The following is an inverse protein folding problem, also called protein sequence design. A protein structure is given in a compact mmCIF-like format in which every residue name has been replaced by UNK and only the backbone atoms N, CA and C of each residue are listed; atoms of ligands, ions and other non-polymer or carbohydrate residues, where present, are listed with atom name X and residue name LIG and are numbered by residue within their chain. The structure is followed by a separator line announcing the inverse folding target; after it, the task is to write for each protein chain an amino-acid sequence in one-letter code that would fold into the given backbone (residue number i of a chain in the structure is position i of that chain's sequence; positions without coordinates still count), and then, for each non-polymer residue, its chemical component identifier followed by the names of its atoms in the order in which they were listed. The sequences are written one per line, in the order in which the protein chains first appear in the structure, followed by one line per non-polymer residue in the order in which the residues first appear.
data_IF_695352773527
#
_entry.id   IF_695352773527
#
_cell.length_a   1.000
_cell.length_b   1.000
_cell.length_c   1.000
_cell.angle_alpha   90.00
_cell.angle_beta   90.00
_cell.angle_gamma   90.00
#
_symmetry.space_group_name_H-M   'P 1'
#
loop_
_entity.id
_entity.type
_entity.pdbx_description
1 polymer ?
#
# COMPACT_ATOMS: atom_id res chain seq x y z
N UNK A 1 56.33 -46.33 21.69
CA UNK A 1 55.42 -45.06 21.85
C UNK A 1 54.91 -45.17 23.37
N UNK A 2 55.19 -43.76 24.24
CA UNK A 2 54.46 -44.55 25.67
C UNK A 2 52.86 -43.43 25.61
N UNK A 3 52.70 -44.49 26.44
CA UNK A 3 51.41 -45.19 26.80
C UNK A 3 50.33 -43.81 26.85
N UNK A 4 51.03 -42.67 27.51
CA UNK A 4 50.35 -41.01 27.58
C UNK A 4 50.02 -40.54 26.42
N UNK A 5 50.95 -40.63 25.22
CA UNK A 5 50.56 -39.87 24.35
C UNK A 5 49.43 -40.97 23.21
N UNK A 6 49.53 -42.22 23.24
CA UNK A 6 48.22 -43.23 22.65
C UNK A 6 46.82 -42.76 23.28
N UNK A 7 46.97 -42.47 24.79
CA UNK A 7 45.41 -41.87 25.58
C UNK A 7 44.97 -40.74 25.19
N UNK A 8 46.20 -39.84 24.67
CA UNK A 8 45.63 -38.37 24.87
C UNK A 8 44.93 -38.18 23.16
N UNK A 9 45.48 -38.98 22.27
CA UNK A 9 45.01 -39.55 20.34
C UNK A 9 43.57 -39.73 20.26
N UNK A 10 43.38 -40.85 21.57
CA UNK A 10 42.32 -41.62 21.35
C UNK A 10 41.23 -40.83 22.05
N UNK A 11 41.14 -39.85 23.40
CA UNK A 11 40.05 -38.75 23.45
C UNK A 11 40.39 -37.86 22.68
N UNK A 12 41.07 -36.96 22.22
CA UNK A 12 41.16 -36.32 21.32
C UNK A 12 39.88 -36.70 20.09
N UNK A 13 40.50 -38.00 19.50
CA UNK A 13 39.54 -38.86 18.55
C UNK A 13 37.90 -38.85 18.65
N UNK A 14 37.96 -39.24 20.38
CA UNK A 14 36.86 -39.32 21.15
C UNK A 14 35.64 -37.96 21.12
N UNK A 15 36.26 -36.50 21.80
CA UNK A 15 36.00 -35.77 21.47
C UNK A 15 35.39 -35.25 20.14
N UNK A 16 36.11 -35.37 18.96
CA UNK A 16 35.87 -34.68 17.40
C UNK A 16 34.73 -35.45 16.80
N UNK A 17 34.37 -37.44 17.53
CA UNK A 17 33.44 -38.16 17.24
C UNK A 17 32.11 -36.96 17.68
N UNK A 18 32.19 -37.11 19.01
CA UNK A 18 30.96 -36.41 19.87
C UNK A 18 30.73 -34.99 19.40
N UNK A 19 31.70 -33.93 18.80
CA UNK A 19 31.53 -32.70 18.61
C UNK A 19 30.14 -33.26 17.36
N UNK A 20 31.08 -34.04 16.17
CA UNK A 20 30.14 -34.32 15.26
C UNK A 20 28.81 -34.57 15.64
N UNK A 21 28.77 -35.59 16.23
CA UNK A 21 27.63 -35.97 16.43
C UNK A 21 26.48 -34.80 16.99
N UNK A 22 27.24 -33.97 18.05
CA UNK A 22 26.38 -32.54 18.76
C UNK A 22 26.07 -31.89 17.41
N UNK A 23 26.40 -31.36 16.86
CA UNK A 23 26.61 -30.44 15.63
C UNK A 23 25.39 -30.99 14.27
N UNK A 24 25.73 -32.32 13.89
CA UNK A 24 24.51 -33.85 13.37
C UNK A 24 22.87 -33.06 14.06
N UNK A 25 22.86 -33.46 15.33
CA UNK A 25 21.56 -33.33 15.77
C UNK A 25 21.09 -31.62 16.10
N UNK A 26 22.09 -30.87 16.03
CA UNK A 26 21.66 -29.42 16.10
C UNK A 26 21.02 -28.90 14.61
N UNK A 27 21.62 -29.70 13.48
CA UNK A 27 21.27 -29.85 12.36
C UNK A 27 19.97 -30.41 11.48
N UNK A 28 19.66 -31.29 12.44
CA UNK A 28 18.39 -32.10 12.79
C UNK A 28 17.45 -31.98 12.95
N UNK A 29 17.59 -30.92 14.27
CA UNK A 29 16.72 -30.08 14.68
C UNK A 29 16.24 -28.97 14.14
N UNK A 30 17.56 -27.84 13.44
CA UNK A 30 16.92 -26.67 12.89
C UNK A 30 16.59 -27.15 11.32
N UNK A 31 16.46 -28.18 10.97
CA UNK A 31 16.00 -28.59 9.76
C UNK A 31 14.23 -29.16 9.97
N UNK A 32 14.05 -29.61 11.32
CA UNK A 32 12.63 -29.89 11.08
C UNK A 32 12.03 -28.77 11.99
N UNK A 33 12.57 -28.22 12.49
CA UNK A 33 11.79 -26.60 12.60
C UNK A 33 12.17 -25.28 11.97
N UNK A 34 12.47 -25.72 10.59
CA UNK A 34 12.88 -24.94 9.39
C UNK A 34 11.66 -24.59 9.19
N UNK A 35 10.48 -23.60 9.11
CA UNK A 35 9.57 -23.19 7.78
C UNK A 35 9.82 -23.70 6.54
N UNK A 36 9.14 -24.82 6.22
CA UNK A 36 8.90 -25.04 4.84
C UNK A 36 9.04 -23.54 3.78
N UNK A 37 10.16 -23.47 2.97
CA UNK A 37 10.17 -22.29 2.00
C UNK A 37 8.83 -22.33 1.38
N UNK A 38 8.08 -21.12 1.39
CA UNK A 38 7.01 -20.78 0.72
C UNK A 38 7.46 -21.32 -1.08
N UNK A 39 6.73 -22.50 -1.54
CA UNK A 39 6.53 -22.63 -3.08
C UNK A 39 6.59 -21.45 -3.70
N UNK A 40 7.07 -20.57 -4.16
CA UNK A 40 6.71 -19.40 -5.06
C UNK A 40 6.11 -20.08 -6.07
N UNK A 41 5.32 -20.52 -6.40
CA UNK A 41 4.69 -20.78 -8.05
C UNK A 41 4.77 -19.91 -8.59
N UNK A 42 5.63 -19.99 -9.95
CA UNK A 42 5.76 -18.44 -10.71
C UNK A 42 4.43 -18.40 -11.12
N UNK A 43 3.46 -17.82 -11.09
CA UNK A 43 2.62 -17.71 -11.51
C UNK A 43 2.28 -16.55 -13.02
N UNK A 44 2.24 -17.56 -14.08
CA UNK A 44 2.00 -16.83 -15.34
C UNK A 44 0.70 -15.71 -15.27
N UNK A 45 0.47 -14.63 -16.07
CA UNK A 45 -0.54 -13.75 -15.92
C UNK A 45 -1.82 -13.69 -15.07
N UNK A 46 -2.38 -15.04 -15.06
CA UNK A 46 -3.86 -15.41 -14.48
C UNK A 46 -3.91 -15.94 -13.10
N UNK A 47 -2.92 -16.06 -12.05
CA UNK A 47 -3.11 -17.13 -10.97
C UNK A 47 -3.89 -15.96 -10.08
N UNK A 48 -4.91 -15.93 -9.68
CA UNK A 48 -6.08 -15.48 -8.27
C UNK A 48 -5.27 -16.54 -7.68
N UNK A 49 -4.28 -16.49 -6.37
CA UNK A 49 -4.79 -17.67 -5.62
C UNK A 49 -5.53 -18.29 -5.47
N UNK A 50 -5.75 -19.51 -5.02
CA UNK A 50 -6.78 -20.31 -4.90
C UNK A 50 -7.47 -20.08 -3.60
N UNK A 51 -8.66 -19.37 -3.29
CA UNK A 51 -9.09 -18.81 -1.91
C UNK A 51 -8.77 -17.45 -2.18
N UNK A 52 -8.29 -16.78 -2.93
CA UNK A 52 -8.09 -15.00 -2.35
C UNK A 52 -9.55 -14.29 -3.40
N UNK A 53 -10.31 -13.57 -2.57
CA UNK A 53 -11.38 -12.76 -3.07
C UNK A 53 -10.96 -11.27 -3.45
N UNK A 54 -11.84 -11.17 -4.57
CA UNK A 54 -11.41 -10.13 -5.58
C UNK A 54 -11.73 -8.88 -4.64
N UNK A 55 -10.74 -8.00 -5.02
CA UNK A 55 -11.10 -6.48 -4.39
C UNK A 55 -12.03 -5.71 -4.59
N UNK A 56 -12.95 -5.44 -3.73
CA UNK A 56 -14.23 -5.06 -3.91
C UNK A 56 -14.20 -3.27 -4.04
N UNK A 57 -15.06 -2.55 -4.60
CA UNK A 57 -14.83 -1.33 -4.91
C UNK A 57 -16.43 -0.62 -4.90
N UNK A 58 -16.27 1.05 -4.38
CA UNK A 58 -17.11 1.33 -4.51
C UNK A 58 -16.89 3.20 -4.63
N UNK A 59 -17.34 3.81 -5.72
CA UNK A 59 -17.44 4.87 -5.81
C UNK A 59 -17.96 6.07 -5.05
N UNK A 60 -16.92 6.79 -4.55
CA UNK A 60 -17.39 7.76 -3.29
C UNK A 60 -17.71 9.21 -3.91
N UNK A 61 -16.89 9.74 -4.96
CA UNK A 61 -17.50 11.09 -5.34
C UNK A 61 -15.88 11.31 -6.82
N UNK A 62 -16.60 12.51 -7.45
CA UNK A 62 -15.71 12.84 -8.45
C UNK A 62 -16.17 14.18 -8.57
N UNK A 63 -14.80 15.21 -8.70
CA UNK A 63 -14.88 15.95 -7.98
C UNK A 63 -14.26 17.07 -9.47
N UNK A 64 -15.04 18.35 -9.97
CA UNK A 64 -14.36 19.10 -10.91
C UNK A 64 -13.33 20.08 -10.52
N UNK A 65 -12.43 20.01 -10.82
CA UNK A 65 -11.22 21.03 -10.06
C UNK A 65 -11.00 21.82 -10.61
N UNK A 66 -11.36 21.90 -12.11
CA UNK A 66 -11.14 22.43 -13.04
C UNK A 66 -12.15 22.55 -14.54
N UNK A 67 -12.39 23.67 -15.25
CA UNK A 67 -12.90 22.89 -16.54
C UNK A 67 -12.20 21.96 -17.48
N UNK A 68 -12.52 20.86 -17.97
CA UNK A 68 -11.88 19.22 -18.05
C UNK A 68 -10.89 18.87 -17.19
N UNK A 69 -11.77 19.40 -16.19
CA UNK A 69 -10.04 18.61 -15.17
C UNK A 69 -11.08 17.89 -13.83
N UNK A 70 -10.86 16.79 -13.40
CA UNK A 70 -11.22 15.84 -12.38
C UNK A 70 -10.62 15.08 -11.23
N UNK A 71 -10.94 15.39 -10.32
CA UNK A 71 -10.28 14.32 -9.34
C UNK A 71 -11.46 13.00 -8.63
N UNK A 72 -10.79 11.82 -8.84
CA UNK A 72 -11.49 10.75 -8.56
C UNK A 72 -11.53 9.85 -6.76
N UNK A 73 -12.12 9.85 -6.30
CA UNK A 73 -12.25 9.20 -4.66
C UNK A 73 -13.15 8.00 -5.05
N UNK A 74 -12.15 6.65 -5.07
CA UNK A 74 -12.81 5.56 -5.02
C UNK A 74 -12.35 4.44 -3.75
N UNK A 75 -13.42 4.45 -2.76
CA UNK A 75 -13.30 3.15 -2.01
C UNK A 75 -12.72 1.92 -2.18
N UNK A 76 -11.88 1.29 -1.97
CA UNK A 76 -11.13 0.06 -2.17
C UNK A 76 -10.71 -1.20 -1.37
N UNK A 77 -11.53 -2.19 -1.01
CA UNK A 77 -11.70 -3.11 0.19
C UNK A 77 -10.87 -4.21 -0.33
N UNK A 78 -10.06 -4.64 0.24
CA UNK A 78 -9.08 -6.43 0.46
C UNK A 78 -9.70 -7.00 2.05
N UNK A 79 -10.47 -7.48 1.84
CA UNK A 79 -11.36 -8.67 3.14
C UNK A 79 -10.16 -9.79 2.93
N UNK A 80 -9.21 -10.20 1.92
CA UNK A 80 -8.29 -11.60 2.46
C UNK A 80 -7.63 -10.88 3.46
N UNK A 81 -7.50 -12.20 4.75
CA UNK A 81 -6.59 -12.12 5.92
C UNK A 81 -5.24 -12.22 5.11
N UNK A 82 -4.93 -13.50 4.28
CA UNK A 82 -3.68 -14.07 4.04
C UNK A 82 -3.22 -13.16 2.39
N UNK A 83 -3.75 -12.45 1.88
CA UNK A 83 -3.38 -11.75 0.70
C UNK A 83 -3.56 -10.35 0.55
N UNK A 84 -2.23 -9.85 0.10
CA UNK A 84 -2.14 -8.58 -0.07
C UNK A 84 -1.69 -8.11 -1.56
N UNK A 85 -2.35 -7.16 -2.58
CA UNK A 85 -2.09 -6.98 -3.69
C UNK A 85 -1.02 -5.90 -3.76
N UNK A 86 0.16 -6.74 -3.94
CA UNK A 86 1.23 -5.97 -4.55
C UNK A 86 1.10 -4.66 -5.23
N UNK A 87 0.39 -5.08 -6.55
CA UNK A 87 -0.04 -3.57 -7.25
C UNK A 87 -1.39 -4.18 -8.54
N UNK A 88 -2.13 -3.39 -8.36
CA UNK A 88 -3.01 -4.07 -9.53
C UNK A 88 -3.47 -3.14 -10.45
N UNK A 89 -3.90 -3.47 -11.38
CA UNK A 89 -3.99 -2.22 -12.30
C UNK A 89 -5.32 -1.64 -12.79
N UNK A 90 -5.77 -0.25 -12.95
CA UNK A 90 -7.72 0.19 -12.69
C UNK A 90 -7.76 0.91 -13.86
N UNK A 91 -9.52 0.94 -14.52
CA UNK A 91 -9.35 2.00 -15.25
C UNK A 91 -10.49 2.72 -14.90
N UNK A 92 -10.65 3.93 -15.08
CA UNK A 92 -11.77 4.75 -15.06
C UNK A 92 -12.41 5.23 -16.63
N UNK A 93 -13.85 4.59 -16.68
CA UNK A 93 -14.30 4.47 -18.02
C UNK A 93 -15.25 5.42 -17.98
N UNK A 94 -15.04 6.18 -19.38
CA UNK A 94 -16.39 7.34 -19.03
C UNK A 94 -17.23 6.49 -20.40
N UNK A 95 -18.70 6.40 -20.47
CA UNK A 95 -19.27 5.99 -21.53
C UNK A 95 -20.33 7.08 -22.32
N UNK A 96 -20.56 6.63 -23.49
CA UNK A 96 -21.51 7.59 -24.37
C UNK A 96 -22.96 7.25 -23.95
N UNK A 97 -24.12 7.98 -24.20
CA UNK A 97 -25.49 7.61 -24.48
C UNK A 97 -25.95 5.63 -24.86
N UNK A 98 -24.97 5.65 -25.54
CA UNK A 98 -24.64 3.72 -26.09
C UNK A 98 -24.49 2.85 -25.03
N UNK A 99 -23.34 3.32 -24.26
CA UNK A 99 -23.06 2.53 -23.20
C UNK A 99 -21.38 2.25 -23.91
N UNK A 100 -20.78 2.82 -25.09
CA UNK A 100 -19.78 2.76 -25.58
C UNK A 100 -18.68 3.59 -24.79
N UNK A 101 -17.26 2.97 -24.25
CA UNK A 101 -16.49 3.68 -23.88
C UNK A 101 -15.56 4.85 -24.88
N UNK A 102 -15.95 5.81 -24.30
CA UNK A 102 -15.78 6.98 -25.11
C UNK A 102 -13.91 7.87 -24.43
N UNK A 103 -13.77 7.70 -23.58
CA UNK A 103 -12.36 7.53 -22.60
C UNK A 103 -11.97 6.62 -21.50
N UNK A 104 -10.74 6.38 -21.52
CA UNK A 104 -10.88 5.62 -20.19
C UNK A 104 -9.40 6.58 -19.16
N UNK A 105 -9.39 6.57 -18.18
CA UNK A 105 -8.55 6.91 -17.21
C UNK A 105 -7.69 5.81 -16.85
N UNK A 106 -6.44 5.35 -17.24
CA UNK A 106 -6.09 3.94 -16.85
C UNK A 106 -4.76 4.43 -15.31
N UNK A 107 -4.74 3.31 -14.49
CA UNK A 107 -3.76 4.00 -13.22
C UNK A 107 -3.64 2.65 -12.52
N UNK A 108 -2.79 2.32 -11.61
CA UNK A 108 -2.37 1.05 -11.07
C UNK A 108 -2.00 1.55 -9.49
N UNK A 109 -2.25 0.56 -8.54
CA UNK A 109 -2.35 1.22 -7.35
C UNK A 109 -1.94 -0.24 -6.06
N UNK A 110 -1.71 -0.28 -4.95
CA UNK A 110 -1.40 -1.45 -3.65
C UNK A 110 -2.76 -1.66 -2.93
N UNK A 111 -2.66 -2.64 -2.19
CA UNK A 111 -3.71 -2.86 -1.18
C UNK A 111 -3.02 -4.09 -0.52
N UNK A 112 -3.44 -3.54 0.92
CA UNK A 112 -2.99 -4.86 1.98
C UNK A 112 -3.87 -5.76 2.32
N UNK A 113 -3.09 -6.69 2.93
CA UNK A 113 -4.33 -7.89 3.42
C UNK A 113 -4.97 -7.05 4.58
N UNK A 114 -6.51 -7.28 4.30
CA UNK A 114 -7.60 -6.75 5.12
C UNK A 114 -7.38 -4.78 5.57
N UNK A 115 -7.55 -4.19 4.31
CA UNK A 115 -7.11 -3.29 4.25
C UNK A 115 -8.27 -2.57 3.52
N UNK A 116 -8.97 -1.70 3.96
CA UNK A 116 -9.38 -0.65 3.29
C UNK A 116 -9.35 0.42 3.24
N UNK A 117 -8.79 1.30 1.86
CA UNK A 117 -7.93 2.13 1.42
C UNK A 117 -8.84 3.53 0.33
N UNK A 118 -8.42 4.23 0.57
CA UNK A 118 -9.07 5.39 -0.87
C UNK A 118 -7.79 5.49 -1.50
N UNK A 119 -8.82 5.41 -2.82
CA UNK A 119 -7.90 5.93 -3.81
C UNK A 119 -8.01 7.20 -4.21
N UNK A 120 -7.36 8.18 -4.41
CA UNK A 120 -7.56 9.60 -4.83
C UNK A 120 -6.55 9.26 -6.04
N UNK A 121 -7.35 9.63 -7.15
CA UNK A 121 -6.81 9.93 -8.92
C UNK A 121 -6.91 11.53 -9.14
N UNK A 122 -5.85 12.10 -8.52
CA UNK A 122 -6.16 13.86 -8.81
C UNK A 122 -5.74 14.34 -10.25
N UNK A 123 -6.46 15.07 -10.37
CA UNK A 123 -6.58 16.32 -11.47
C UNK A 123 -6.24 15.47 -13.14
N UNK A 124 -7.06 14.29 -13.34
CA UNK A 124 -7.20 13.68 -14.62
C UNK A 124 -7.84 14.86 -15.64
N UNK A 125 -7.27 14.93 -16.83
CA UNK A 125 -8.27 15.63 -18.10
C UNK A 125 -9.06 14.65 -18.33
N UNK A 126 -10.26 15.07 -18.43
CA UNK A 126 -10.99 14.21 -19.42
C UNK A 126 -11.78 15.07 -20.26
N UNK A 127 -11.79 14.94 -21.53
CA UNK A 127 -12.16 16.05 -22.47
C UNK A 127 -13.76 15.87 -22.74
N UNK A 128 -14.19 14.43 -22.50
CA UNK A 128 -16.00 14.09 -22.19
C UNK A 128 -16.04 13.75 -21.47
N UNK A 129 -16.87 13.63 -20.57
CA UNK A 129 -17.21 12.73 -19.12
C UNK A 129 -18.24 12.11 -19.47
N UNK A 130 -18.91 11.81 -20.83
CA UNK A 130 -20.24 11.23 -20.97
C UNK A 130 -21.42 11.28 -19.95
N UNK A 131 -22.52 10.16 -20.18
CA UNK A 131 -23.20 10.30 -19.29
C UNK A 131 -23.00 8.96 -18.34
N UNK A 132 -21.62 8.51 -18.18
CA UNK A 132 -21.85 7.64 -17.19
C UNK A 132 -20.35 7.42 -16.92
N UNK A 133 -19.78 6.74 -15.64
CA UNK A 133 -18.65 6.60 -15.64
C UNK A 133 -18.58 5.19 -14.79
N UNK A 134 -17.74 4.38 -15.22
CA UNK A 134 -17.39 2.86 -14.18
C UNK A 134 -16.00 2.84 -13.64
N UNK A 135 -15.37 2.20 -12.76
CA UNK A 135 -13.99 1.83 -12.07
C UNK A 135 -14.61 0.45 -12.61
N UNK A 136 -13.01 -0.03 -12.72
CA UNK A 136 -13.09 -1.59 -13.19
C UNK A 136 -11.61 -1.94 -12.66
N UNK A 137 -11.18 -2.50 -12.00
CA UNK A 137 -10.13 -3.10 -11.40
C UNK A 137 -9.44 -4.18 -11.93
N UNK A 138 -8.54 -4.27 -12.57
CA UNK A 138 -7.64 -5.60 -13.67
C UNK A 138 -6.37 -6.09 -13.16
N UNK A 139 -6.04 -7.08 -13.29
CA UNK A 139 -4.35 -7.51 -13.40
C UNK A 139 -4.08 -7.30 -12.02
N UNK A 140 -4.62 -7.92 -11.19
CA UNK A 140 -3.96 -8.02 -9.30
C UNK A 140 -2.84 -9.22 -9.45
N UNK A 141 -1.79 -8.27 -8.95
CA UNK A 141 -0.51 -9.16 -8.42
C UNK A 141 -0.71 -9.60 -6.97
N UNK A 142 -1.26 -10.88 -6.49
CA UNK A 142 -1.58 -11.17 -5.01
C UNK A 142 -0.01 -11.49 -4.88
N UNK A 143 0.18 -11.23 -3.23
CA UNK A 143 1.57 -11.81 -2.58
C UNK A 143 0.67 -12.22 -1.53
N UNK A 144 1.50 -13.07 -0.55
CA UNK A 144 1.15 -13.50 0.80
C UNK A 144 1.34 -12.10 1.82
N UNK A 145 0.16 -11.95 2.51
CA UNK A 145 0.39 -10.53 3.39
C UNK A 145 1.75 -10.77 4.03
N UNK A 146 2.28 -11.43 4.46
CA UNK A 146 3.70 -11.19 4.79
C UNK A 146 4.21 -10.64 4.19
N UNK A 147 4.49 -11.22 2.77
CA UNK A 147 5.63 -10.08 1.80
C UNK A 147 5.68 -8.95 1.30
N UNK A 148 3.80 -8.67 1.72
CA UNK A 148 3.77 -6.91 1.71
C UNK A 148 4.10 -6.53 3.29
N UNK A 149 4.03 -7.50 4.13
CA UNK A 149 4.04 -7.02 5.19
C UNK A 149 3.06 -6.49 6.18
N UNK A 150 2.98 -5.81 7.66
CA UNK A 150 1.62 -5.43 8.37
C UNK A 150 1.67 -4.14 7.98
N UNK A 151 0.94 -3.36 7.90
CA UNK A 151 -0.21 -2.33 7.36
C UNK A 151 1.17 -1.11 8.15
N UNK A 152 1.06 -0.47 7.26
CA UNK A 152 2.15 0.91 7.58
C UNK A 152 1.34 1.66 8.94
N UNK A 153 2.06 2.06 9.82
CA UNK A 153 1.89 3.03 10.73
C UNK A 153 2.85 4.26 10.26
N UNK A 154 1.99 5.15 10.28
CA UNK A 154 2.11 6.66 9.75
C UNK A 154 1.84 7.61 11.05
N UNK A 155 2.32 8.38 11.77
CA UNK A 155 1.69 9.64 12.85
C UNK A 155 1.76 11.05 12.04
N UNK A 156 0.65 11.29 11.89
CA UNK A 156 0.01 12.87 11.16
C UNK A 156 0.69 13.84 11.76
N UNK A 157 1.49 14.68 12.00
CA UNK A 157 1.70 15.77 13.37
C UNK A 157 1.17 17.36 12.80
N UNK A 158 0.97 18.25 13.33
CA UNK A 158 1.17 19.35 13.49
C UNK A 158 0.55 20.16 11.99
N UNK A 159 -0.35 19.08 11.78
CA UNK A 159 -1.67 19.99 10.76
C UNK A 159 -2.15 21.60 10.83
N UNK A 160 -1.75 21.75 9.44
CA UNK A 160 -2.63 23.06 9.39
C UNK A 160 -2.86 23.47 8.02
N UNK A 161 -4.29 23.98 8.04
CA UNK A 161 -5.09 23.99 7.07
C UNK A 161 -5.21 25.41 6.90
N UNK A 162 -5.01 26.04 5.83
CA UNK A 162 -5.20 27.29 5.11
C UNK A 162 -6.13 27.84 4.16
N UNK A 163 -7.00 28.89 4.63
CA UNK A 163 -7.56 28.80 3.10
C UNK A 163 -7.54 30.18 2.69
N UNK A 164 -7.66 30.65 1.38
CA UNK A 164 -7.47 31.91 0.96
C UNK A 164 -8.89 31.89 0.07
N UNK A 165 -9.16 32.81 -0.38
CA UNK A 165 -10.53 33.07 -1.76
C UNK A 165 -10.89 31.94 -3.07
N UNK A 166 -9.17 31.51 -3.61
CA UNK A 166 -8.84 30.76 -4.46
C UNK A 166 -8.26 29.32 -4.45
N UNK A 167 -7.92 29.44 -2.74
CA UNK A 167 -7.19 28.23 -2.65
C UNK A 167 -7.50 27.58 -1.14
N UNK A 168 -7.06 26.31 -0.98
CA UNK A 168 -6.90 25.67 0.13
C UNK A 168 -5.55 25.05 0.38
N UNK A 169 -4.83 25.29 1.41
CA UNK A 169 -3.82 24.46 1.65
C UNK A 169 -3.90 23.50 2.93
N UNK A 170 -3.13 22.44 2.53
CA UNK A 170 -3.04 21.56 3.81
C UNK A 170 -1.53 21.17 4.36
N UNK A 171 -1.01 21.59 4.74
CA UNK A 171 1.03 21.14 5.14
C UNK A 171 0.89 20.49 6.70
N UNK A 172 1.68 19.10 6.49
CA UNK A 172 1.64 18.74 8.09
C UNK A 172 3.20 18.30 7.83
N UNK A 173 2.93 16.89 9.27
CA UNK A 173 4.43 16.49 9.28
C UNK A 173 3.95 14.88 9.46
N UNK A 174 4.42 13.95 8.64
CA UNK A 174 4.75 12.64 8.50
C UNK A 174 5.48 12.02 9.50
N UNK A 175 5.52 11.01 10.47
CA UNK A 175 6.46 10.46 10.84
C UNK A 175 6.44 8.85 10.62
N UNK A 176 7.18 8.06 9.81
CA UNK A 176 7.48 6.38 9.92
C UNK A 176 7.55 5.70 11.61
N UNK A 177 6.55 5.18 11.81
CA UNK A 177 6.49 4.70 13.01
C UNK A 177 6.70 3.55 12.85
N UNK A 178 6.91 2.97 11.74
CA UNK A 178 7.11 1.05 11.05
C UNK A 178 8.56 1.05 11.02
N UNK A 179 9.20 -0.36 11.36
CA UNK A 179 9.72 -1.11 10.97
C UNK A 179 10.76 -1.02 10.10
N UNK A 180 9.56 -0.60 8.81
CA UNK A 180 10.53 -0.84 7.41
C UNK A 180 10.80 0.96 6.50
N UNK A 181 11.49 0.39 6.02
CA UNK A 181 11.23 1.83 4.56
C UNK A 181 10.48 1.08 3.96
N UNK A 182 10.13 2.66 3.46
CA UNK A 182 8.76 2.61 2.14
C UNK A 182 9.38 3.27 0.64
N UNK A 183 9.16 3.23 -0.16
CA UNK A 183 10.00 3.72 -1.09
C UNK A 183 8.95 4.93 -2.25
N UNK A 184 7.41 4.53 -1.63
CA UNK A 184 6.75 5.63 -2.00
C UNK A 184 5.61 5.40 -0.67
N UNK A 185 5.63 7.21 -0.02
CA UNK A 185 4.33 7.23 0.74
C UNK A 185 3.85 8.11 0.11
N UNK A 186 2.18 7.93 -0.05
CA UNK A 186 1.17 8.50 -0.58
C UNK A 186 0.54 9.04 0.81
N UNK A 187 0.47 10.77 0.74
CA UNK A 187 -0.12 11.34 1.70
C UNK A 187 -1.57 12.06 0.64
N UNK A 188 -3.31 11.21 1.01
CA UNK A 188 -3.84 11.78 0.75
C UNK A 188 -5.32 12.64 1.51
N UNK A 189 -5.53 13.66 0.89
CA UNK A 189 -6.49 14.70 1.62
C UNK A 189 -7.56 14.98 0.94
N UNK A 190 -9.21 14.00 1.82
CA UNK A 190 -10.15 14.18 1.94
C UNK A 190 -10.70 15.50 2.22
N UNK A 191 -10.74 16.72 1.40
CA UNK A 191 -11.70 17.65 1.99
C UNK A 191 -13.02 17.40 2.26
N UNK A 192 -13.72 17.83 3.04
CA UNK A 192 -15.16 17.31 3.85
C UNK A 192 -16.10 18.78 4.28
N UNK A 193 -17.39 18.52 3.45
CA UNK A 193 -18.01 19.90 4.13
C UNK A 193 -18.82 19.74 5.28
N UNK A 194 -19.42 20.81 5.89
CA UNK A 194 -20.28 20.43 6.66
C UNK A 194 -21.18 19.71 7.60
N UNK A 195 -21.44 19.00 6.56
CA UNK A 195 -22.14 17.75 7.00
C UNK A 195 -21.23 16.46 6.81
N UNK A 196 -20.01 16.37 6.86
CA UNK A 196 -18.55 15.35 6.71
C UNK A 196 -18.74 14.72 5.93
N UNK A 197 -19.30 15.23 4.52
CA UNK A 197 -19.47 14.52 3.33
C UNK A 197 -18.50 14.66 2.54
N UNK A 198 -17.41 14.36 1.60
CA UNK A 198 -16.57 14.62 0.87
C UNK A 198 -16.82 15.27 -0.24
N UNK A 199 -15.83 16.90 -0.46
CA UNK A 199 -16.31 17.67 -1.37
C UNK A 199 -15.74 18.03 -1.95
N UNK A 200 -14.18 16.99 -1.74
CA UNK A 200 -12.65 17.33 -2.84
C UNK A 200 -11.96 16.55 -2.71
N UNK A 201 -10.82 16.15 -2.90
CA UNK A 201 -9.86 15.27 -2.66
C UNK A 201 -8.48 15.87 -3.65
N UNK A 202 -7.16 15.58 -3.25
CA UNK A 202 -6.19 15.88 -3.65
C UNK A 202 -4.87 14.49 -2.81
N UNK A 203 -3.82 14.45 -3.65
CA UNK A 203 -2.98 13.32 -2.98
C UNK A 203 -1.47 14.11 -3.65
N UNK A 204 -0.50 14.17 -2.63
CA UNK A 204 1.02 13.96 -3.28
C UNK A 204 1.78 12.82 -2.61
N UNK A 205 3.03 12.72 -2.80
CA UNK A 205 3.73 11.49 -2.42
C UNK A 205 5.06 11.85 -1.98
N UNK A 206 5.69 10.89 -1.65
CA UNK A 206 7.19 11.01 -0.53
C UNK A 206 8.00 10.25 -0.74
N UNK A 207 9.11 10.42 -1.76
CA UNK A 207 9.83 9.10 -2.02
C UNK A 207 10.96 8.68 -0.55
N UNK A 208 11.15 7.50 -0.73
CA UNK A 208 12.08 7.00 0.59
C UNK A 208 11.96 7.27 1.83
N UNK A 209 11.27 6.86 2.69
CA UNK A 209 10.99 7.35 4.21
C UNK A 209 11.74 6.45 5.08
N UNK A 210 12.71 6.58 5.49
CA UNK A 210 13.13 5.62 6.29
C UNK A 210 12.29 5.42 7.69
N UNK A 211 12.62 4.51 8.63
CA UNK A 211 12.11 4.14 10.20
C UNK A 211 12.19 5.27 10.68
N UNK A 212 11.54 5.61 11.62
CA UNK A 212 11.84 7.08 12.29
C UNK A 212 11.49 8.14 11.95
N UNK A 213 11.59 8.27 10.50
CA UNK A 213 12.50 9.95 10.20
C UNK A 213 10.89 10.33 9.96
N UNK A 214 10.87 11.43 9.85
CA UNK A 214 9.48 12.58 9.91
C UNK A 214 10.18 13.61 8.29
N UNK A 215 9.22 13.65 7.96
CA UNK A 215 9.21 14.34 6.77
C UNK A 215 8.04 15.74 6.62
N UNK A 216 7.97 16.42 5.99
CA UNK A 216 7.07 17.70 5.63
C UNK A 216 6.20 17.23 4.59
N UNK A 217 4.52 17.41 4.38
CA UNK A 217 3.94 17.64 3.07
C UNK A 217 2.91 18.87 3.27
N UNK A 218 2.93 19.40 1.77
CA UNK A 218 2.13 20.43 1.64
C UNK A 218 1.26 20.17 0.14
N UNK A 219 -0.06 20.54 0.15
CA UNK A 219 -0.82 20.31 -0.91
C UNK A 219 -1.47 21.52 -0.91
N UNK A 220 -1.81 21.68 -2.44
CA UNK A 220 -3.01 22.50 -2.36
C UNK A 220 -4.51 22.11 -3.29
N UNK A 221 -5.19 22.51 -3.34
CA UNK A 221 -6.65 22.46 -3.68
C UNK A 221 -6.94 23.45 -4.46
N UNK A 222 -8.36 23.58 -5.08
CA UNK A 222 -9.40 24.67 -5.79
C UNK A 222 -10.25 25.44 -4.37
N UNK A 223 -10.36 26.23 -3.82
CA UNK A 223 -11.41 26.49 -2.45
C UNK A 223 -12.99 26.62 -3.49
N UNK A 224 -13.54 26.09 -2.20
CA UNK A 224 -14.51 25.88 -2.39
C UNK A 224 -15.44 26.29 -1.64
N UNK A 225 -16.70 26.86 -1.14
CA UNK A 225 -17.18 27.32 -0.48
C UNK A 225 -18.09 26.00 0.58
N UNK A 226 -17.91 24.77 -0.28
CA UNK A 226 -18.38 23.80 0.43
C UNK A 226 -17.36 22.92 1.26
N UNK A 227 -16.13 23.59 1.29
CA UNK A 227 -14.92 23.09 2.25
C UNK A 227 -15.33 23.20 3.94
N UNK A 228 -15.41 22.72 4.48
CA UNK A 228 -14.84 23.05 6.06
C UNK A 228 -13.42 22.56 6.46
N UNK A 229 -12.31 23.39 6.64
CA UNK A 229 -11.45 23.11 6.92
C UNK A 229 -10.99 22.25 8.26
N UNK A 230 -11.99 22.30 9.12
CA UNK A 230 -11.96 21.53 10.34
C UNK A 230 -12.31 20.26 10.22
N UNK A 231 -12.97 19.71 9.24
CA UNK A 231 -13.03 18.33 8.96
C UNK A 231 -12.31 17.82 7.77
N UNK A 232 -11.18 18.08 7.28
CA UNK A 232 -10.66 17.57 6.38
C UNK A 232 -10.13 16.30 6.88
N UNK A 233 -10.09 15.20 6.29
CA UNK A 233 -8.83 14.25 6.27
C UNK A 233 -7.68 13.51 5.89
N UNK A 234 -6.94 13.24 6.43
CA UNK A 234 -5.46 13.11 6.28
C UNK A 234 -5.29 11.79 6.15
N UNK A 235 -5.17 10.89 5.12
CA UNK A 235 -4.61 9.30 5.28
C UNK A 235 -3.48 9.42 4.30
N UNK A 236 -2.57 8.27 4.84
CA UNK A 236 -1.16 7.84 4.66
C UNK A 236 -0.58 6.74 4.38
N UNK A 237 -0.88 6.19 3.19
CA UNK A 237 -0.55 5.10 2.77
C UNK A 237 1.12 5.02 1.96
N UNK A 238 1.89 3.79 2.59
CA UNK A 238 3.28 3.41 2.45
C UNK A 238 3.25 2.05 1.43
N UNK A 239 4.04 2.12 0.15
CA UNK A 239 5.00 1.12 -0.40
C UNK A 239 6.07 0.53 -0.47
N UNK A 240 6.32 -0.51 0.18
CA UNK A 240 7.67 -0.80 0.32
C UNK A 240 8.53 -1.48 -1.58
N UNK A 241 9.99 -0.73 -1.25
CA UNK A 241 10.47 -1.05 -1.96
C UNK A 241 11.34 -2.41 -2.45
#
# INVERSE_FOLDING_TARGET
MSTRRAKQIIYGALYAVILVLVCAAIYGIFRLFSPATPVVVPCTSDCVPVGADSITTSTVATFITSPGHYTFLEQIVNTNQDYAAEYFDYSIDFYDASGTVIQSVPGSSFIYANQTKYLVVPNQVVADPGVAMGFTINNVYWVSGDTLGVLPQFNVQNLQTGMTSTTVSVSGQITNDAIAAFQYVFVDIIFKGADGGPVGATQTDIDNVTPGQTVNFSVFYPASAAINPANNQVLVYGIKG
#
